data_IF_039199284821
#
_entry.id   IF_039199284821
#
_cell.length_a   1.000
_cell.length_b   1.000
_cell.length_c   1.000
_cell.angle_alpha   90.00
_cell.angle_beta   90.00
_cell.angle_gamma   90.00
#
_symmetry.space_group_name_H-M   'P 1'
#
loop_
_entity.id
_entity.type
_entity.pdbx_description
1 polymer ?
#
# COMPACT_ATOMS: atom_id res chain seq x y z
N UNK A 1 16.86 9.54 22.17
CA UNK A 1 15.56 9.45 22.30
C UNK A 1 15.18 8.76 21.44
N UNK A 2 14.52 7.36 21.19
CA UNK A 2 13.78 6.99 19.85
C UNK A 2 12.05 6.85 20.19
N UNK A 3 11.73 7.74 19.88
CA UNK A 3 10.29 7.78 19.85
C UNK A 3 10.10 6.98 18.38
N UNK A 4 10.38 6.13 17.71
CA UNK A 4 9.78 5.11 16.61
C UNK A 4 9.69 4.01 17.58
N UNK A 5 8.17 3.88 18.15
CA UNK A 5 7.42 2.62 18.54
C UNK A 5 7.73 1.77 17.89
N UNK A 6 8.11 0.44 17.40
CA UNK A 6 8.15 -0.01 16.53
C UNK A 6 6.94 -0.67 17.21
N UNK A 7 6.17 -1.02 15.51
CA UNK A 7 4.42 -1.39 15.40
C UNK A 7 4.58 -2.71 16.08
N UNK A 8 3.64 -2.84 17.29
CA UNK A 8 3.82 -4.44 18.22
C UNK A 8 2.72 -4.99 17.34
N UNK A 9 3.12 -6.37 16.80
CA UNK A 9 2.58 -7.10 16.23
C UNK A 9 1.27 -7.32 17.12
N UNK A 10 0.38 -7.44 17.19
CA UNK A 10 -0.80 -8.20 17.87
C UNK A 10 -0.42 -9.32 18.36
N UNK A 11 -0.99 -10.00 19.90
CA UNK A 11 -0.56 -11.38 19.52
C UNK A 11 -1.10 -12.60 18.71
N UNK A 12 -2.59 -12.44 18.33
CA UNK A 12 -3.16 -12.72 16.96
C UNK A 12 -2.62 -12.82 15.95
N UNK A 13 -1.81 -11.76 15.47
CA UNK A 13 -0.66 -11.85 14.60
C UNK A 13 0.34 -12.67 14.20
N UNK A 14 0.98 -12.44 15.25
CA UNK A 14 2.36 -13.52 16.03
C UNK A 14 1.57 -14.72 15.97
N UNK A 15 1.08 -15.46 16.48
CA UNK A 15 0.27 -16.81 16.17
C UNK A 15 -0.16 -17.13 14.74
N UNK A 16 -0.71 -16.59 14.20
CA UNK A 16 -0.97 -16.44 12.75
C UNK A 16 0.59 -17.01 11.81
N UNK A 17 2.04 -15.73 11.59
CA UNK A 17 2.82 -16.02 11.75
C UNK A 17 3.47 -17.11 12.12
N UNK A 18 3.55 -17.72 13.06
CA UNK A 18 3.95 -19.00 13.55
C UNK A 18 3.86 -19.91 13.62
N UNK A 19 2.21 -20.20 13.35
CA UNK A 19 1.19 -20.79 12.60
C UNK A 19 1.83 -21.39 11.32
N UNK A 20 1.72 -20.06 10.29
CA UNK A 20 2.35 -20.09 9.06
C UNK A 20 3.91 -21.07 8.63
N UNK A 21 4.54 -20.37 10.00
CA UNK A 21 6.04 -20.82 9.84
C UNK A 21 6.24 -22.50 10.03
N UNK A 22 4.99 -23.01 10.71
CA UNK A 22 4.70 -24.50 10.67
C UNK A 22 4.79 -25.54 9.61
N UNK A 23 4.56 -26.58 9.67
CA UNK A 23 3.68 -27.35 8.70
C UNK A 23 2.62 -28.26 8.83
N UNK A 24 1.90 -29.18 8.13
CA UNK A 24 0.78 -29.57 7.84
C UNK A 24 -0.57 -28.90 8.46
N UNK A 25 -1.15 -29.59 9.34
CA UNK A 25 -2.39 -29.02 10.18
C UNK A 25 -2.31 -27.67 10.93
N UNK A 26 -1.45 -27.27 11.54
CA UNK A 26 -0.94 -25.72 12.28
C UNK A 26 -0.87 -24.64 10.92
N UNK A 27 0.00 -25.01 10.08
CA UNK A 27 0.09 -24.18 8.63
C UNK A 27 -1.09 -23.26 8.03
N UNK A 28 -1.74 -24.91 8.00
CA UNK A 28 -3.95 -24.66 7.07
C UNK A 28 -4.33 -23.76 7.70
N UNK A 29 -4.33 -24.04 9.17
CA UNK A 29 -5.06 -23.48 10.42
C UNK A 29 -4.37 -21.51 10.41
N UNK A 30 -3.35 -21.29 10.50
CA UNK A 30 -2.25 -20.09 9.97
C UNK A 30 -3.27 -19.36 9.00
N UNK A 31 -3.03 -20.42 7.77
CA UNK A 31 -3.41 -19.80 6.12
C UNK A 31 -4.63 -19.38 5.98
N UNK A 32 -5.56 -20.18 6.94
CA UNK A 32 -7.33 -20.21 6.92
C UNK A 32 -7.27 -18.24 7.64
N UNK A 33 -6.51 -18.22 8.71
CA UNK A 33 -6.78 -17.48 9.57
C UNK A 33 -6.68 -15.75 9.11
N UNK A 34 -5.38 -16.71 8.31
CA UNK A 34 -4.73 -14.85 7.48
C UNK A 34 -5.63 -14.51 6.82
N UNK A 35 -6.31 -15.81 6.01
CA UNK A 35 -7.29 -15.32 5.13
C UNK A 35 -8.34 -14.33 5.59
N UNK A 36 -9.13 -15.15 6.49
CA UNK A 36 -10.40 -14.18 6.70
C UNK A 36 -10.04 -12.89 7.49
N UNK A 37 -8.69 -13.09 8.48
CA UNK A 37 -8.72 -11.47 9.16
C UNK A 37 -8.36 -10.23 8.79
N UNK A 38 -7.96 -10.90 7.01
CA UNK A 38 -7.96 -9.53 5.97
C UNK A 38 -8.52 -9.72 4.85
N UNK A 39 -9.93 -10.02 4.42
CA UNK A 39 -10.77 -10.48 3.66
C UNK A 39 -11.81 -9.09 3.09
N UNK A 40 -11.42 -8.54 4.40
CA UNK A 40 -12.55 -6.96 3.55
C UNK A 40 -11.46 -5.95 2.88
N UNK A 41 -10.03 -6.54 2.88
CA UNK A 41 -9.71 -5.93 1.43
C UNK A 41 -10.19 -6.16 0.19
N UNK A 42 -10.67 -7.35 -0.23
CA UNK A 42 -11.78 -7.65 -1.34
C UNK A 42 -12.92 -5.89 -1.38
N UNK A 43 -13.42 -6.18 -0.47
CA UNK A 43 -14.70 -5.15 -0.14
C UNK A 43 -13.71 -3.42 -0.79
N UNK A 44 -12.44 -3.57 0.01
CA UNK A 44 -11.75 -1.91 -0.21
C UNK A 44 -11.43 -2.33 -1.70
N UNK A 45 -11.34 -3.32 -2.21
CA UNK A 45 -10.93 -3.15 -3.92
C UNK A 45 -11.53 -2.74 -4.85
N UNK A 46 -13.27 -3.49 -4.17
CA UNK A 46 -14.42 -3.39 -5.04
C UNK A 46 -14.51 -1.53 -5.09
N UNK A 47 -14.80 -1.38 -3.78
CA UNK A 47 -14.97 0.34 -3.98
C UNK A 47 -14.21 1.18 -3.97
N UNK A 48 -13.21 1.28 -3.58
CA UNK A 48 -11.61 2.07 -3.84
C UNK A 48 -11.22 2.01 -5.46
N UNK A 49 -11.40 0.59 -5.82
CA UNK A 49 -10.35 0.56 -7.02
C UNK A 49 -11.35 0.04 -8.02
N UNK A 50 -12.83 0.27 -8.14
CA UNK A 50 -14.06 -0.07 -8.84
C UNK A 50 -13.28 -1.35 -9.69
N UNK A 51 -13.29 -2.03 -8.98
CA UNK A 51 -13.20 -3.36 -9.79
C UNK A 51 -14.47 -4.32 -9.52
N UNK A 52 -14.09 -5.03 -10.46
CA UNK A 52 -15.33 -6.24 -10.61
C UNK A 52 -14.96 -7.17 -9.30
N UNK A 53 -16.34 -7.46 -8.58
CA UNK A 53 -15.83 -8.43 -7.78
C UNK A 53 -15.11 -10.20 -8.12
N UNK A 54 -15.05 -10.76 -9.19
CA UNK A 54 -14.42 -11.59 -9.63
C UNK A 54 -13.13 -10.98 -9.44
N UNK A 55 -12.09 -9.75 -9.97
CA UNK A 55 -10.82 -9.18 -10.03
C UNK A 55 -10.37 -9.29 -8.55
N UNK A 56 -11.42 -8.47 -7.80
CA UNK A 56 -11.47 -8.10 -6.49
C UNK A 56 -10.53 -9.36 -5.45
N UNK A 57 -11.66 -10.58 -5.91
CA UNK A 57 -11.09 -11.74 -5.33
C UNK A 57 -10.07 -12.16 -5.80
N UNK A 58 -9.35 -12.40 -6.85
CA UNK A 58 -8.76 -12.63 -7.49
C UNK A 58 -6.92 -11.92 -6.89
N UNK A 59 -7.36 -10.91 -6.89
CA UNK A 59 -6.64 -9.71 -6.64
C UNK A 59 -5.86 -10.27 -5.21
N UNK A 60 -7.15 -10.51 -4.36
CA UNK A 60 -6.69 -10.60 -2.65
C UNK A 60 -6.37 -12.36 -2.61
N UNK A 61 -6.61 -13.11 -3.05
CA UNK A 61 -6.13 -14.53 -3.06
C UNK A 61 -4.59 -14.63 -3.73
N UNK A 62 -4.52 -14.06 -4.40
CA UNK A 62 -2.96 -13.78 -5.28
C UNK A 62 -2.21 -12.75 -4.30
N UNK A 63 -2.41 -12.09 -3.14
CA UNK A 63 -1.99 -11.58 -2.38
C UNK A 63 -1.44 -12.44 -1.41
N UNK A 64 -2.81 -13.01 -0.73
CA UNK A 64 -3.00 -14.19 0.54
C UNK A 64 -1.89 -14.79 0.09
N UNK A 65 -1.84 -15.91 -1.21
CA UNK A 65 -0.91 -16.76 -1.45
C UNK A 65 1.16 -16.50 -1.18
N UNK A 66 0.67 -15.32 -2.17
CA UNK A 66 2.44 -14.60 -1.88
C UNK A 66 2.75 -14.47 -0.57
N UNK A 67 1.78 -13.55 0.14
CA UNK A 67 1.95 -13.60 1.59
C UNK A 67 2.51 -14.84 2.51
N UNK A 68 2.19 -15.35 2.29
CA UNK A 68 1.82 -17.02 2.56
C UNK A 68 3.76 -17.73 2.69
N UNK A 69 3.69 -17.61 1.31
CA UNK A 69 4.94 -17.80 0.97
C UNK A 69 6.17 -17.36 0.83
N UNK A 70 6.00 -15.64 1.30
CA UNK A 70 6.75 -14.48 2.14
C UNK A 70 7.14 -15.13 3.43
N UNK A 71 5.87 -15.46 3.87
CA UNK A 71 6.13 -15.48 5.42
C UNK A 71 6.76 -16.72 5.92
N UNK A 72 6.57 -18.26 5.43
CA UNK A 72 7.31 -19.23 5.36
C UNK A 72 8.57 -19.48 5.24
N UNK A 73 8.84 -18.27 4.23
CA UNK A 73 10.28 -18.17 3.59
C UNK A 73 11.44 -16.76 4.43
N UNK A 74 10.83 -16.52 5.97
CA UNK A 74 11.32 -15.76 6.53
C UNK A 74 11.37 -13.98 6.25
N UNK A 75 10.72 -13.81 5.06
CA UNK A 75 10.44 -12.14 4.65
C UNK A 75 10.17 -11.39 5.78
N UNK A 76 9.17 -11.69 6.02
CA UNK A 76 8.42 -10.56 7.07
C UNK A 76 9.18 -10.71 7.95
N UNK A 77 9.89 -9.02 8.49
CA UNK A 77 10.80 -8.98 9.36
C UNK A 77 10.50 -8.04 10.35
N UNK A 78 9.02 -7.81 10.38
CA UNK A 78 7.99 -7.10 11.49
C UNK A 78 8.27 -5.57 11.55
N UNK A 79 8.93 -5.16 10.96
CA UNK A 79 9.38 -3.36 10.39
C UNK A 79 7.94 -2.58 10.56
N UNK A 80 7.12 -3.27 10.25
CA UNK A 80 5.50 -2.57 9.99
C UNK A 80 4.70 -3.39 10.64
N UNK A 81 3.46 -3.21 10.47
CA UNK A 81 2.09 -4.15 10.92
C UNK A 81 1.89 -5.20 10.09
N UNK A 82 1.39 -5.82 10.15
CA UNK A 82 1.40 -7.27 9.09
C UNK A 82 -0.26 -6.48 7.86
N UNK A 83 -0.81 -5.92 8.66
CA UNK A 83 -1.86 -5.30 7.84
C UNK A 83 -1.38 -4.35 7.13
N UNK A 84 -0.36 -3.11 7.06
CA UNK A 84 0.73 -2.90 6.21
C UNK A 84 1.46 -3.50 5.26
N UNK A 85 1.97 -4.56 5.88
CA UNK A 85 2.87 -5.06 4.82
C UNK A 85 1.98 -6.13 3.87
N UNK A 86 0.84 -6.85 4.39
CA UNK A 86 -0.39 -6.94 3.21
C UNK A 86 -0.65 -6.15 2.03
N UNK A 87 -0.72 -4.99 2.95
CA UNK A 87 -1.75 -3.85 1.84
C UNK A 87 -0.60 -3.67 0.48
N UNK A 88 1.24 -3.42 1.53
CA UNK A 88 2.01 -3.24 0.25
C UNK A 88 1.86 -4.65 -0.62
N UNK A 89 1.63 -5.39 -0.49
CA UNK A 89 2.04 -6.80 -1.73
C UNK A 89 -0.06 -6.13 -2.30
N UNK A 90 -0.64 -6.25 -1.51
CA UNK A 90 -2.09 -6.01 -2.31
C UNK A 90 -1.95 -5.09 -3.58
N UNK A 91 -1.48 -3.84 -3.06
CA UNK A 91 -1.40 -2.78 -4.23
C UNK A 91 -0.55 -2.53 -5.33
N UNK A 92 1.09 -3.29 -4.43
CA UNK A 92 1.62 -3.64 -6.32
C UNK A 92 0.92 -4.68 -7.01
N UNK A 93 0.30 -5.85 -6.46
CA UNK A 93 0.00 -6.63 -7.36
C UNK A 93 -1.55 -5.93 -7.95
N UNK A 94 -2.29 -5.19 -7.74
CA UNK A 94 -3.75 -4.08 -7.97
C UNK A 94 -3.03 -2.98 -9.18
N UNK A 95 -1.92 -2.46 -9.29
CA UNK A 95 -0.84 -1.65 -10.06
C UNK A 95 -0.17 -2.42 -11.38
N UNK A 96 0.44 -4.12 -10.99
CA UNK A 96 0.45 -4.86 -12.04
C UNK A 96 -0.58 -5.35 -12.93
N UNK A 97 -1.95 -5.91 -12.37
CA UNK A 97 -3.39 -6.24 -12.62
C UNK A 97 -3.64 -4.68 -13.67
N UNK A 98 -3.58 -3.71 -13.19
CA UNK A 98 -3.89 -2.62 -13.94
C UNK A 98 -2.84 -2.40 -15.48
N UNK A 99 -1.60 -2.44 -15.12
CA UNK A 99 -0.71 -2.77 -16.35
C UNK A 99 -1.11 -3.64 -17.14
N UNK A 100 -1.51 -4.45 -17.15
CA UNK A 100 -2.05 -5.53 -18.01
C UNK A 100 -3.33 -5.32 -18.79
N UNK A 101 -4.29 -4.70 -18.20
CA UNK A 101 -5.02 -4.35 -18.29
C UNK A 101 -5.33 -3.41 -19.11
N UNK A 102 -4.14 -2.28 -19.44
CA UNK A 102 -4.06 -1.19 -20.01
C UNK A 102 -3.37 -1.86 -21.58
N UNK A 103 -2.20 -2.32 -21.18
CA UNK A 103 -1.20 -3.11 -22.29
C UNK A 103 -2.27 -4.02 -22.99
N UNK A 104 -3.73 -4.71 -22.93
CA UNK A 104 -4.37 -5.41 -23.79
C UNK A 104 -5.11 -4.46 -24.33
N UNK A 105 -5.56 -3.03 -24.41
CA UNK A 105 -6.61 -2.50 -24.29
C UNK A 105 -5.32 -1.50 -25.25
N UNK A 106 -5.20 -1.17 -26.22
CA UNK A 106 -4.89 0.17 -27.01
C UNK A 106 -6.00 1.17 -27.36
N UNK A 107 -6.73 1.52 -26.32
CA UNK A 107 -7.46 2.88 -25.82
C UNK A 107 -7.86 2.99 -24.86
N UNK A 108 -8.00 4.31 -24.65
CA UNK A 108 -8.64 4.97 -23.34
C UNK A 108 -7.94 4.90 -22.41
N UNK A 109 -7.64 6.82 -22.07
CA UNK A 109 -6.83 7.70 -21.18
C UNK A 109 -8.31 7.89 -20.48
N UNK A 110 -8.54 6.90 -19.39
CA UNK A 110 -9.40 7.23 -18.32
C UNK A 110 -8.68 7.71 -16.84
N UNK A 111 -7.89 8.72 -17.10
CA UNK A 111 -7.37 9.22 -15.62
C UNK A 111 -7.80 9.39 -14.58
N UNK A 112 -8.60 8.14 -14.04
CA UNK A 112 -9.30 8.64 -12.21
C UNK A 112 -7.90 9.13 -11.88
N UNK A 113 -9.12 10.37 -11.48
CA UNK A 113 -8.06 11.68 -10.69
C UNK A 113 -7.54 10.82 -9.28
N UNK A 114 -6.55 10.78 -8.67
CA UNK A 114 -6.11 10.49 -7.49
C UNK A 114 -7.01 11.04 -6.05
N UNK A 115 -7.26 12.68 -6.52
CA UNK A 115 -7.81 13.58 -5.82
C UNK A 115 -9.67 12.73 -5.15
N UNK A 116 -9.94 12.03 -5.92
CA UNK A 116 -11.40 11.35 -6.18
C UNK A 116 -11.41 10.22 -5.16
N UNK A 117 -10.43 9.26 -5.21
CA UNK A 117 -10.41 8.02 -4.54
C UNK A 117 -9.84 8.22 -3.24
N UNK A 118 -9.23 9.85 -2.89
CA UNK A 118 -8.80 9.72 -1.69
C UNK A 118 -9.95 10.00 -0.04
N UNK A 119 -10.85 9.89 -0.63
CA UNK A 119 -12.28 10.39 0.02
C UNK A 119 -12.76 9.42 0.86
N UNK A 120 -12.99 8.11 0.30
CA UNK A 120 -13.68 7.29 1.21
C UNK A 120 -13.25 6.13 1.58
N UNK A 121 -12.12 6.59 2.85
CA UNK A 121 -12.18 5.28 3.55
C UNK A 121 -12.76 5.12 4.83
N UNK A 122 -14.39 4.83 4.53
CA UNK A 122 -14.99 4.35 5.54
C UNK A 122 -14.18 2.74 5.81
N UNK A 123 -13.28 2.43 7.16
CA UNK A 123 -13.19 1.11 7.92
C UNK A 123 -14.27 1.33 8.75
N UNK A 124 -15.24 0.61 8.73
CA UNK A 124 -16.29 0.85 9.95
C UNK A 124 -15.91 -0.08 11.14
N UNK A 125 -15.07 -0.65 11.18
CA UNK A 125 -13.74 -1.04 12.31
C UNK A 125 -13.07 0.50 12.85
N UNK A 126 -13.09 0.88 12.93
CA UNK A 126 -12.30 2.15 13.24
C UNK A 126 -13.10 3.07 14.77
N UNK A 127 -12.90 2.96 15.32
CA UNK A 127 -13.56 4.15 16.53
C UNK A 127 -13.17 5.44 16.00
N UNK A 128 -14.74 6.60 16.34
CA UNK A 128 -14.49 7.92 15.80
C UNK A 128 -13.88 8.42 15.96
N UNK A 129 -12.63 8.69 17.02
CA UNK A 129 -11.51 9.00 17.19
C UNK A 129 -10.34 8.28 16.40
N UNK A 130 -10.09 7.27 16.01
CA UNK A 130 -9.29 6.66 15.14
C UNK A 130 -9.27 7.32 13.52
N UNK A 131 -11.09 7.42 12.92
CA UNK A 131 -10.95 8.03 12.04
C UNK A 131 -10.55 9.75 12.11
N UNK A 132 -10.81 10.49 13.31
CA UNK A 132 -10.60 11.76 13.52
C UNK A 132 -9.24 11.81 12.95
N UNK A 133 -8.20 11.22 13.51
CA UNK A 133 -6.99 11.18 13.80
C UNK A 133 -6.47 11.07 12.40
N UNK A 134 -6.79 10.01 12.03
CA UNK A 134 -6.69 9.34 10.73
C UNK A 134 -7.02 10.45 9.59
N UNK A 135 -8.04 11.35 9.78
CA UNK A 135 -8.31 12.54 8.63
C UNK A 135 -7.43 13.88 8.81
N UNK A 136 -6.71 13.93 10.35
CA UNK A 136 -6.25 14.95 10.59
C UNK A 136 -5.19 14.72 10.25
N UNK A 137 -4.13 13.63 10.63
CA UNK A 137 -3.11 13.02 9.78
C UNK A 137 -3.18 13.48 8.30
N UNK A 138 -3.83 12.73 7.65
CA UNK A 138 -4.07 12.94 5.92
C UNK A 138 -3.90 14.24 5.66
N UNK A 139 -4.63 15.50 5.91
CA UNK A 139 -4.93 16.87 5.76
C UNK A 139 -3.57 17.50 6.03
N UNK A 140 -2.93 17.03 7.21
CA UNK A 140 -1.59 17.88 7.06
C UNK A 140 -0.48 16.98 5.94
N UNK A 141 -0.41 15.62 5.70
CA UNK A 141 0.10 15.21 4.93
C UNK A 141 0.15 15.81 3.71
N UNK A 142 -1.34 16.37 3.01
CA UNK A 142 -1.96 17.02 1.77
C UNK A 142 -1.00 18.52 2.19
N UNK A 143 -1.22 18.85 3.03
CA UNK A 143 -0.89 20.45 3.03
C UNK A 143 0.79 20.23 2.98
N UNK A 144 1.71 19.42 4.00
CA UNK A 144 3.14 19.18 3.89
C UNK A 144 3.19 18.44 2.16
N UNK A 145 2.43 17.79 1.44
CA UNK A 145 2.77 17.91 -0.05
C UNK A 145 3.40 18.57 -1.26
N UNK A 146 1.75 19.76 -0.52
CA UNK A 146 1.72 21.06 -1.10
C UNK A 146 3.28 21.54 -1.42
N UNK A 147 3.85 21.91 -0.23
CA UNK A 147 4.85 22.83 0.52
C UNK A 147 6.00 22.00 -0.44
N UNK A 148 6.14 20.69 -0.57
CA UNK A 148 7.22 20.09 -1.14
C UNK A 148 7.79 20.83 -2.61
N UNK A 149 6.30 21.58 -3.24
CA UNK A 149 6.52 21.93 -4.70
C UNK A 149 6.00 20.63 -5.58
N UNK A 150 5.23 21.14 -6.60
CA UNK A 150 4.60 20.48 -7.48
C UNK A 150 5.15 18.82 -8.05
N UNK A 151 6.29 19.33 -8.78
CA UNK A 151 7.18 18.04 -9.08
C UNK A 151 7.47 17.37 -8.15
N UNK A 152 7.59 17.31 -6.71
CA UNK A 152 8.06 16.55 -5.76
C UNK A 152 6.55 15.63 -5.83
N UNK A 153 5.63 16.89 -5.24
CA UNK A 153 4.15 16.46 -5.11
C UNK A 153 3.99 15.06 -5.87
N UNK A 154 4.04 15.35 -7.51
CA UNK A 154 3.75 14.77 -8.35
C UNK A 154 4.61 13.24 -8.27
N UNK A 155 5.91 13.34 -8.42
CA UNK A 155 6.71 11.90 -8.30
C UNK A 155 6.61 11.40 -7.26
N UNK A 156 6.22 11.82 -5.64
CA UNK A 156 6.06 10.86 -4.97
C UNK A 156 4.16 10.68 -4.75
N UNK A 157 3.55 11.00 -5.19
CA UNK A 157 2.14 10.80 -5.77
C UNK A 157 1.96 9.49 -6.51
N UNK A 158 2.82 9.09 -7.65
CA UNK A 158 2.91 8.52 -8.36
C UNK A 158 3.56 7.35 -8.33
N UNK A 159 4.72 7.71 -7.24
CA UNK A 159 5.34 6.28 -6.49
C UNK A 159 4.72 5.74 -5.34
N UNK A 160 3.84 6.58 -4.78
CA UNK A 160 2.85 5.91 -3.81
C UNK A 160 2.06 5.08 -4.58
N UNK A 161 1.13 5.57 -5.55
CA UNK A 161 0.68 4.57 -6.70
C UNK A 161 1.19 3.28 -7.14
N UNK A 162 2.66 3.33 -6.73
CA UNK A 162 3.02 1.94 -7.33
C UNK A 162 3.76 2.04 -8.57
N UNK A 163 4.04 3.15 -8.94
CA UNK A 163 4.80 3.14 -10.10
C UNK A 163 6.51 3.35 -10.20
N UNK A 164 6.70 2.36 -10.72
CA UNK A 164 8.31 2.11 -10.97
C UNK A 164 9.49 3.58 -11.29
N UNK A 165 10.54 3.56 -10.92
CA UNK A 165 11.37 4.57 -11.39
C UNK A 165 11.50 4.55 -13.04
N UNK A 166 11.18 3.88 -13.51
CA UNK A 166 11.23 3.66 -15.14
C UNK A 166 9.82 4.16 -15.70
N UNK A 167 8.59 4.16 -15.17
CA UNK A 167 7.34 4.51 -15.70
C UNK A 167 7.21 5.97 -15.08
N UNK A 168 7.79 6.07 -13.73
CA UNK A 168 7.83 7.94 -13.25
C UNK A 168 8.24 8.42 -14.50
N UNK A 169 9.67 8.04 -15.11
CA UNK A 169 10.74 8.63 -15.66
C UNK A 169 9.52 9.04 -17.39
N UNK A 170 9.10 8.11 -17.74
CA UNK A 170 8.30 7.82 -18.96
C UNK A 170 7.33 9.14 -18.74
N UNK A 171 6.44 9.14 -17.77
CA UNK A 171 5.22 10.15 -16.85
C UNK A 171 5.61 11.51 -16.69
N UNK A 172 6.84 11.86 -16.36
CA UNK A 172 7.12 12.96 -16.01
C UNK A 172 8.63 13.40 -16.89
N UNK A 173 8.70 12.96 -17.99
CA UNK A 173 9.91 13.28 -18.78
C UNK A 173 11.10 13.44 -18.48
N UNK A 174 11.59 12.60 -17.69
CA UNK A 174 12.58 12.60 -16.75
C UNK A 174 13.66 11.57 -17.73
N UNK A 175 15.02 11.80 -18.25
CA UNK A 175 15.93 11.58 -19.19
C UNK A 175 16.28 9.80 -18.94
N UNK A 176 16.42 9.11 -17.07
CA UNK A 176 16.79 8.33 -16.88
C UNK A 176 16.14 7.95 -15.88
N UNK A 177 15.65 6.35 -15.52
CA UNK A 177 15.03 6.22 -13.95
C UNK A 177 16.05 6.69 -12.76
N UNK A 178 17.16 6.65 -12.76
CA UNK A 178 18.51 6.78 -12.17
C UNK A 178 18.21 8.19 -11.39
N UNK A 179 17.58 9.16 -12.73
CA UNK A 179 17.42 10.67 -12.01
C UNK A 179 15.88 10.62 -11.32
N UNK A 180 15.31 9.93 -11.79
CA UNK A 180 13.89 9.54 -11.16
C UNK A 180 14.11 9.07 -9.54
N UNK A 181 15.02 8.15 -9.20
CA UNK A 181 15.47 7.80 -8.00
C UNK A 181 15.72 8.87 -6.49
N UNK A 182 17.16 9.28 -7.68
CA UNK A 182 17.78 10.33 -7.16
C UNK A 182 16.66 11.42 -6.34
N UNK A 183 16.15 11.92 -7.35
CA UNK A 183 14.84 13.23 -7.14
C UNK A 183 14.35 12.50 -6.24
N UNK A 184 13.64 11.60 -6.34
CA UNK A 184 12.70 10.84 -5.19
C UNK A 184 12.99 11.09 -3.99
N UNK A 185 14.37 10.58 -3.90
CA UNK A 185 15.17 10.46 -2.53
C UNK A 185 15.47 11.77 -2.09
N UNK A 186 15.34 12.63 -2.68
CA UNK A 186 15.68 14.06 -2.19
C UNK A 186 13.88 14.16 -2.04
N UNK A 187 12.89 14.25 -2.50
CA UNK A 187 11.84 15.10 -2.37
C UNK A 187 10.90 14.35 -1.11
N UNK A 188 11.31 13.06 -0.77
CA UNK A 188 11.40 12.14 0.38
C UNK A 188 11.71 12.90 1.63
N UNK A 189 12.88 13.57 1.30
CA UNK A 189 13.82 14.05 2.55
C UNK A 189 13.36 15.22 2.51
N UNK A 190 12.85 16.30 1.67
CA UNK A 190 12.45 17.28 1.50
C UNK A 190 11.06 17.08 3.10
N UNK A 191 9.90 16.02 2.55
CA UNK A 191 8.78 16.00 2.88
C UNK A 191 9.14 15.36 4.56
N UNK A 192 10.07 14.31 5.14
CA UNK A 192 10.28 14.47 6.02
C UNK A 192 10.71 15.57 6.80
N UNK A 193 11.40 16.27 6.65
CA UNK A 193 12.24 17.59 7.53
C UNK A 193 10.63 18.64 7.18
N UNK A 194 9.72 19.14 6.45
CA UNK A 194 8.96 19.41 6.74
C UNK A 194 7.62 18.51 8.02
N UNK A 195 8.21 17.66 8.37
CA UNK A 195 7.37 17.13 9.41
C UNK A 195 7.79 16.96 10.66
N UNK A 196 9.27 17.33 10.74
CA UNK A 196 10.63 17.61 12.44
C UNK A 196 10.18 19.28 12.39
N UNK A 197 10.04 20.12 11.90
CA UNK A 197 9.82 21.20 12.07
C UNK A 197 8.58 21.46 13.07
N UNK A 198 7.42 20.95 12.91
CA UNK A 198 6.61 21.10 13.95
C UNK A 198 7.05 20.19 14.77
#
# INVERSE_FOLDING_TARGET
MNLFNKPTLSTDEREILDSIAQNGAERKKGEERLFNRYAYFIKEAIYKYSLPEEDAFDLYSDTIISAIDKIAAGSFQGRCSLKTWLYSIFHNKYVDLLRKKTTNKSSIHQTLSISDLLLEISDQSKTIVQRLVDKTDWEVLRERLVQVGQNCRQMLLLWADGYNDKDIASLMEYKTPDVVKTTRLRCLEKLKQLYRIT
#
